data_IF_450767812741
#
_entry.id   IF_450767812741
#
_cell.length_a   1.000
_cell.length_b   1.000
_cell.length_c   1.000
_cell.angle_alpha   90.00
_cell.angle_beta   90.00
_cell.angle_gamma   90.00
#
_symmetry.space_group_name_H-M   'P 1'
#
loop_
_entity.id
_entity.type
_entity.pdbx_description
1 polymer ?
#
# COMPACT_ATOMS: atom_id res chain seq x y z
N UNK A 1 -32.91 10.03 -1.56
CA UNK A 1 -31.51 9.43 -1.37
C UNK A 1 -30.89 8.31 -1.94
N UNK A 2 -30.24 7.96 -3.31
CA UNK A 2 -29.57 6.73 -3.43
C UNK A 2 -28.50 6.53 -2.40
N UNK A 3 -27.95 5.40 -1.67
CA UNK A 3 -26.63 5.67 -0.89
C UNK A 3 -25.81 5.07 -2.19
N UNK A 4 -25.21 5.83 -2.98
CA UNK A 4 -24.40 5.35 -3.83
C UNK A 4 -23.93 3.85 -3.34
N UNK A 5 -23.18 2.89 -4.53
CA UNK A 5 -22.35 1.34 -4.46
C UNK A 5 -21.38 1.96 -2.98
N UNK A 6 -21.49 1.17 -1.86
CA UNK A 6 -20.68 0.90 -1.12
C UNK A 6 -18.82 0.22 -1.70
N UNK A 7 -17.80 1.19 -2.24
CA UNK A 7 -16.59 0.70 -2.52
C UNK A 7 -16.42 -0.96 -1.94
N UNK A 8 -16.61 -1.53 -2.95
CA UNK A 8 -15.97 -3.01 -2.91
C UNK A 8 -14.48 -3.17 -2.27
N UNK A 9 -14.22 -3.28 -0.99
CA UNK A 9 -12.77 -3.29 -0.52
C UNK A 9 -12.19 -5.12 -1.21
N UNK A 10 -11.35 -4.13 -2.34
CA UNK A 10 -11.04 -5.32 -3.06
C UNK A 10 -10.01 -6.26 -2.70
N UNK A 11 -10.45 -7.45 -2.91
CA UNK A 11 -9.57 -8.40 -2.74
C UNK A 11 -8.82 -8.65 -1.13
N UNK A 12 -9.53 -8.98 -0.18
CA UNK A 12 -8.64 -9.59 0.91
C UNK A 12 -7.59 -10.30 0.24
N UNK A 13 -6.36 -9.84 0.45
CA UNK A 13 -5.07 -10.47 0.33
C UNK A 13 -4.49 -10.89 1.84
N UNK A 14 -4.96 -12.16 2.34
CA UNK A 14 -4.85 -12.69 3.73
C UNK A 14 -3.19 -12.41 3.79
N UNK A 15 -2.72 -12.48 2.88
CA UNK A 15 -0.89 -12.62 3.01
C UNK A 15 -1.04 -11.21 3.52
N UNK A 16 -0.84 -9.96 3.07
CA UNK A 16 -0.30 -9.08 3.70
C UNK A 16 -0.91 -8.79 4.67
N UNK A 17 -2.37 -9.12 5.52
CA UNK A 17 -2.66 -9.17 6.80
C UNK A 17 -1.79 -9.97 7.58
N UNK A 18 -1.73 -11.01 7.29
CA UNK A 18 -0.64 -11.84 8.29
C UNK A 18 1.01 -11.65 8.44
N UNK A 19 1.56 -11.11 7.13
CA UNK A 19 2.35 -10.28 6.75
C UNK A 19 2.51 -8.85 7.81
N UNK A 20 1.58 -8.03 7.81
CA UNK A 20 1.28 -6.83 8.74
C UNK A 20 1.27 -7.21 10.34
N UNK A 21 0.69 -8.22 10.69
CA UNK A 21 0.68 -8.63 12.12
C UNK A 21 2.25 -9.55 12.66
N UNK A 22 2.95 -10.54 11.61
CA UNK A 22 3.59 -11.22 11.92
C UNK A 22 5.15 -10.03 11.85
N UNK A 23 5.14 -8.71 11.31
CA UNK A 23 5.77 -7.62 11.40
C UNK A 23 5.78 -6.73 12.58
N UNK A 24 4.73 -6.81 12.83
CA UNK A 24 4.08 -6.04 14.52
C UNK A 24 4.09 -6.57 15.52
N UNK A 25 4.65 -7.95 15.36
CA UNK A 25 4.89 -8.91 16.42
C UNK A 25 6.52 -8.92 16.48
N UNK A 26 7.27 -8.59 15.32
CA UNK A 26 8.48 -8.60 15.12
C UNK A 26 9.30 -7.37 15.72
N UNK A 27 8.57 -6.16 15.33
CA UNK A 27 8.33 -4.95 16.18
C UNK A 27 7.91 -4.64 17.77
N UNK A 28 7.18 -5.97 18.28
CA UNK A 28 6.98 -5.60 19.72
C UNK A 28 7.93 -6.36 20.44
N UNK A 29 8.22 -7.93 20.08
CA UNK A 29 9.42 -7.99 20.83
C UNK A 29 10.52 -7.28 20.50
N UNK A 30 10.82 -6.68 19.66
CA UNK A 30 12.36 -5.73 19.51
C UNK A 30 12.31 -4.33 20.32
N UNK A 31 10.67 -3.82 20.54
CA UNK A 31 10.50 -2.73 21.74
C UNK A 31 10.42 -3.58 22.91
N UNK A 32 9.77 -4.16 23.60
CA UNK A 32 9.97 -5.15 24.88
C UNK A 32 11.48 -5.38 24.56
N UNK A 33 12.14 -5.64 24.11
CA UNK A 33 13.86 -5.92 24.63
C UNK A 33 14.37 -4.61 24.59
N UNK A 34 14.40 -3.83 23.89
CA UNK A 34 14.67 -2.13 24.30
C UNK A 34 14.11 -1.48 25.46
N UNK A 35 12.99 -1.94 25.85
CA UNK A 35 12.18 -1.34 27.44
C UNK A 35 13.03 -1.89 28.51
N UNK A 36 13.19 -3.54 28.24
CA UNK A 36 13.55 -4.30 29.33
C UNK A 36 15.18 -3.55 29.60
N UNK A 37 15.82 -3.17 28.51
CA UNK A 37 17.41 -2.93 28.33
C UNK A 37 17.45 -1.39 28.88
N UNK A 38 16.34 -0.58 28.68
CA UNK A 38 16.39 1.07 28.83
C UNK A 38 16.10 0.86 30.43
N UNK A 39 14.89 -0.38 31.04
CA UNK A 39 14.95 -0.02 32.29
C UNK A 39 16.23 -0.67 33.13
N UNK A 40 16.61 -1.29 32.86
CA UNK A 40 18.03 -2.25 33.64
C UNK A 40 18.87 -1.00 33.70
N UNK A 41 18.61 -0.17 32.42
CA UNK A 41 19.93 0.94 32.47
C UNK A 41 20.28 1.80 33.58
N UNK A 42 18.63 2.02 33.50
CA UNK A 42 18.16 2.99 34.79
C UNK A 42 17.98 2.39 36.23
N UNK A 43 18.12 1.49 36.38
CA UNK A 43 18.34 0.67 37.74
C UNK A 43 19.84 0.48 38.10
N UNK A 44 20.43 -0.09 36.74
CA UNK A 44 22.02 -0.22 37.27
C UNK A 44 22.68 0.59 35.79
N UNK A 45 23.58 1.43 36.73
CA UNK A 45 24.43 2.28 35.66
C UNK A 45 25.66 0.94 35.05
N UNK A 46 25.69 0.32 35.83
CA UNK A 46 27.20 -0.46 35.34
C UNK A 46 26.83 -1.82 34.19
N UNK A 47 25.05 -2.19 33.95
CA UNK A 47 24.58 -3.00 33.17
C UNK A 47 24.94 -2.52 31.81
N UNK A 48 25.45 -3.43 31.00
CA UNK A 48 25.77 -3.89 29.25
C UNK A 48 24.95 -4.19 28.94
N UNK A 49 24.09 -3.91 28.06
CA UNK A 49 23.18 -4.86 27.30
C UNK A 49 23.69 -5.54 25.90
N UNK A 50 23.24 -6.40 25.45
CA UNK A 50 23.46 -7.35 24.24
C UNK A 50 23.54 -6.36 22.73
N UNK A 51 22.90 -5.40 22.98
CA UNK A 51 22.89 -4.50 21.91
C UNK A 51 23.91 -3.15 21.71
N UNK A 52 24.81 -3.11 22.94
CA UNK A 52 26.25 -2.99 22.74
C UNK A 52 27.58 -3.70 22.47
N UNK A 53 27.59 -3.67 21.36
CA UNK A 53 28.35 -4.61 20.50
C UNK A 53 29.62 -4.13 20.13
N UNK A 54 29.95 -2.77 20.12
CA UNK A 54 31.57 -1.81 19.93
C UNK A 54 30.85 -0.66 20.08
N UNK A 55 31.83 0.22 20.21
CA UNK A 55 32.22 1.49 20.35
C UNK A 55 31.56 2.58 19.92
N UNK A 56 31.28 1.96 18.42
CA UNK A 56 30.71 2.56 18.00
C UNK A 56 28.76 2.23 17.54
N UNK A 57 28.43 0.75 18.09
CA UNK A 57 27.13 0.60 17.87
C UNK A 57 26.61 0.31 19.34
N UNK A 58 26.13 1.15 19.73
CA UNK A 58 25.99 1.13 20.97
C UNK A 58 23.94 1.73 21.45
N UNK A 59 23.55 0.87 21.70
CA UNK A 59 22.28 1.07 22.19
C UNK A 59 21.63 2.04 23.29
N UNK A 60 23.00 1.56 24.56
CA UNK A 60 22.48 2.16 25.55
C UNK A 60 22.41 3.58 25.53
N UNK A 61 23.86 4.24 25.03
CA UNK A 61 23.56 5.77 24.70
C UNK A 61 22.15 6.78 23.86
N UNK A 62 21.72 5.90 23.11
CA UNK A 62 20.44 6.39 22.49
C UNK A 62 19.39 6.24 23.30
N UNK A 63 19.01 5.18 23.95
CA UNK A 63 18.23 4.57 24.76
C UNK A 63 17.77 5.66 26.08
N UNK A 64 19.14 5.94 27.12
CA UNK A 64 19.39 6.84 28.14
C UNK A 64 19.56 8.24 27.23
N UNK A 65 19.35 8.97 26.16
CA UNK A 65 19.37 10.56 26.19
C UNK A 65 17.97 10.78 26.13
N UNK A 66 18.13 12.27 26.40
CA UNK A 66 16.94 13.40 25.90
C UNK A 66 16.30 13.02 25.11
N UNK A 67 16.56 12.72 24.04
CA UNK A 67 16.35 12.01 22.78
C UNK A 67 15.30 10.55 22.74
N UNK A 68 15.28 9.62 24.02
CA UNK A 68 15.15 8.73 23.96
C UNK A 68 13.65 8.57 24.87
N UNK A 69 12.93 9.82 25.73
CA UNK A 69 12.08 10.08 26.41
C UNK A 69 11.35 11.38 25.00
N UNK A 70 10.15 11.32 25.14
CA UNK A 70 9.15 11.75 24.28
C UNK A 70 9.57 12.44 22.88
N UNK A 71 10.23 11.65 22.40
CA UNK A 71 10.65 11.37 20.92
C UNK A 71 11.98 12.91 21.08
N UNK A 72 12.12 13.89 22.53
CA UNK A 72 13.17 14.72 22.51
C UNK A 72 13.01 15.85 22.57
N UNK A 73 11.07 16.47 21.81
CA UNK A 73 10.34 17.40 22.15
C UNK A 73 9.27 17.90 22.91
N UNK A 74 8.69 16.32 23.51
CA UNK A 74 7.57 16.35 24.49
C UNK A 74 7.76 17.12 25.76
N UNK A 75 8.91 16.76 26.32
CA UNK A 75 9.36 16.78 27.47
C UNK A 75 9.59 18.71 27.35
N UNK A 76 9.70 19.04 26.51
CA UNK A 76 10.03 20.83 26.26
C UNK A 76 8.51 21.27 26.18
N UNK A 77 7.81 20.77 25.55
CA UNK A 77 6.29 21.08 25.17
C UNK A 77 5.77 21.18 26.78
N UNK A 78 5.68 20.06 26.99
CA UNK A 78 4.68 19.36 28.34
C UNK A 78 5.26 19.27 29.68
N UNK A 79 6.75 19.79 29.35
CA UNK A 79 7.44 19.67 31.31
C UNK A 79 7.74 18.03 31.21
N UNK A 80 8.70 17.98 32.04
CA UNK A 80 9.39 16.61 32.33
C UNK A 80 8.75 16.03 32.66
N UNK A 81 7.79 16.37 33.73
CA UNK A 81 7.11 15.28 34.36
C UNK A 81 5.61 15.11 34.04
N UNK A 82 5.23 15.42 32.63
CA UNK A 82 4.30 15.08 32.22
C UNK A 82 3.96 13.58 31.55
N UNK A 83 2.44 13.06 31.69
CA UNK A 83 2.28 11.67 31.59
C UNK A 83 2.72 11.01 30.03
N UNK A 84 3.18 12.30 29.52
CA UNK A 84 3.44 12.62 28.12
C UNK A 84 4.61 12.30 27.89
N UNK A 85 5.49 11.73 28.87
CA UNK A 85 7.25 12.11 28.72
C UNK A 85 7.18 11.21 28.84
N UNK A 86 6.94 9.93 28.16
CA UNK A 86 7.20 8.46 28.53
C UNK A 86 8.58 8.48 27.45
N UNK A 87 9.04 6.74 27.73
CA UNK A 87 10.20 6.12 26.88
C UNK A 87 9.91 6.15 25.66
N UNK A 88 10.37 6.06 24.28
CA UNK A 88 9.92 6.15 23.31
C UNK A 88 9.85 4.67 22.79
N UNK A 89 10.65 3.87 23.68
CA UNK A 89 9.90 2.26 23.56
C UNK A 89 8.44 1.83 23.49
N UNK A 90 8.24 2.69 24.62
CA UNK A 90 6.82 2.49 25.08
C UNK A 90 5.67 2.89 23.96
N UNK A 91 6.00 4.07 23.24
CA UNK A 91 5.23 4.45 22.42
C UNK A 91 5.18 3.51 21.07
N UNK A 92 6.75 2.74 20.97
CA UNK A 92 6.92 1.82 20.02
C UNK A 92 6.03 0.54 20.46
N UNK A 93 5.97 0.30 21.82
CA UNK A 93 5.02 -0.94 22.25
C UNK A 93 3.64 -0.89 21.77
N UNK A 94 3.30 0.34 21.73
CA UNK A 94 2.06 0.71 21.34
C UNK A 94 0.94 0.95 20.41
N UNK A 95 2.64 1.45 19.30
CA UNK A 95 2.16 1.71 18.16
C UNK A 95 2.33 0.14 17.61
N UNK A 96 2.70 -0.71 17.69
CA UNK A 96 3.12 -1.97 16.82
C UNK A 96 1.89 -3.18 17.92
N UNK A 97 1.14 -2.74 18.93
CA UNK A 97 -0.43 -3.41 19.50
C UNK A 97 -1.27 -2.77 18.53
N UNK A 98 -0.97 -1.37 18.33
CA UNK A 98 -2.45 -0.65 17.37
C UNK A 98 -2.53 -1.59 15.90
N UNK A 99 -1.05 -1.42 15.36
CA UNK A 99 -0.94 -1.62 13.65
C UNK A 99 -1.53 -3.28 13.88
N UNK A 100 -1.11 -4.04 14.82
CA UNK A 100 -1.65 -5.65 14.66
C UNK A 100 -2.99 -5.88 15.03
N UNK A 101 -3.78 -4.76 15.20
CA UNK A 101 -5.44 -4.98 15.95
C UNK A 101 -6.01 -4.53 14.61
N UNK A 102 -5.65 -3.37 14.25
CA UNK A 102 -5.91 -3.06 12.74
C UNK A 102 -5.33 -3.46 11.62
N UNK A 103 -4.52 -4.15 11.27
CA UNK A 103 -4.30 -5.70 10.41
C UNK A 103 -5.50 -6.48 10.53
N UNK A 104 -5.75 -6.75 11.65
CA UNK A 104 -7.07 -8.05 11.46
C UNK A 104 -8.55 -7.40 10.91
N UNK A 105 -8.57 -5.64 11.41
CA UNK A 105 -10.24 -5.33 11.03
C UNK A 105 -9.77 -5.24 9.07
N UNK A 106 -11.55 -5.70 9.07
CA UNK A 106 -11.99 -5.47 7.75
C UNK A 106 -12.60 -4.75 7.25
N UNK A 107 -12.21 -3.16 7.46
CA UNK A 107 -12.74 -2.21 7.75
C UNK A 107 -11.79 -0.76 7.03
N UNK A 108 -12.98 -0.65 5.85
CA UNK A 108 -11.72 0.93 5.00
C UNK A 108 -11.47 1.69 5.84
N UNK A 109 -11.86 1.97 6.91
CA UNK A 109 -11.74 3.23 7.81
C UNK A 109 -10.07 2.86 8.64
N UNK A 110 -10.55 1.74 9.03
CA UNK A 110 -9.52 0.81 9.81
C UNK A 110 -8.00 0.81 8.54
N UNK A 111 -8.48 0.43 7.64
CA UNK A 111 -6.90 1.00 6.84
C UNK A 111 -6.22 2.33 6.34
N UNK A 112 -7.36 2.95 6.37
CA UNK A 112 -6.97 4.58 6.62
C UNK A 112 -6.12 5.21 7.45
N UNK A 113 -6.69 4.64 8.31
CA UNK A 113 -6.13 5.02 10.18
C UNK A 113 -4.78 4.34 9.98
N UNK A 114 -4.68 2.83 9.72
CA UNK A 114 -3.36 2.00 9.78
C UNK A 114 -2.06 2.94 8.90
N UNK A 115 -2.49 3.42 7.80
CA UNK A 115 -1.96 3.94 6.82
C UNK A 115 -1.08 5.17 7.44
N UNK A 116 -2.17 6.19 7.72
CA UNK A 116 -1.64 7.42 8.44
C UNK A 116 -0.80 7.55 9.80
N UNK A 117 -0.81 6.23 10.70
CA UNK A 117 -0.34 5.91 12.03
C UNK A 117 0.76 5.42 11.09
N UNK A 118 1.23 4.63 10.51
CA UNK A 118 2.75 4.15 9.47
C UNK A 118 3.39 5.28 8.91
N UNK A 119 2.89 5.98 8.19
CA UNK A 119 3.26 7.27 8.28
C UNK A 119 4.06 8.23 9.37
N UNK A 120 3.07 8.53 9.99
CA UNK A 120 3.52 9.66 11.42
C UNK A 120 4.40 8.65 11.48
N UNK A 121 4.41 7.66 11.85
CA UNK A 121 6.05 6.37 12.19
C UNK A 121 7.40 6.83 11.61
N UNK A 122 6.95 6.47 10.67
CA UNK A 122 8.20 6.97 9.16
C UNK A 122 8.66 8.11 9.32
N UNK A 123 7.98 9.19 9.79
CA UNK A 123 8.07 10.81 9.64
C UNK A 123 8.81 10.61 11.24
N UNK A 124 8.40 10.16 12.20
CA UNK A 124 9.26 10.44 13.35
C UNK A 124 10.48 9.56 14.14
N UNK A 125 10.34 8.01 12.81
CA UNK A 125 11.75 7.10 12.32
C UNK A 125 12.60 8.29 11.85
N UNK A 126 11.97 8.77 10.95
CA UNK A 126 13.36 9.64 10.07
C UNK A 126 14.06 10.78 10.89
N UNK A 127 13.27 11.78 11.87
CA UNK A 127 13.74 12.47 12.68
C UNK A 127 14.82 11.74 14.21
N UNK A 128 14.36 10.87 14.29
CA UNK A 128 15.40 9.92 15.09
C UNK A 128 16.11 9.40 14.95
N UNK A 129 16.47 9.24 13.55
CA UNK A 129 17.45 8.59 12.74
C UNK A 129 18.40 10.08 12.42
N UNK A 130 17.75 11.29 11.97
CA UNK A 130 18.51 12.22 11.74
C UNK A 130 19.45 12.21 13.39
N UNK A 131 18.49 12.21 14.58
CA UNK A 131 19.13 12.64 15.89
C UNK A 131 20.36 11.74 16.39
N UNK A 132 19.98 10.36 15.64
CA UNK A 132 21.00 9.27 16.06
C UNK A 132 22.74 9.70 15.41
N UNK A 133 22.40 9.91 13.94
CA UNK A 133 23.64 10.22 13.69
C UNK A 133 24.07 11.37 13.37
N UNK A 134 23.15 12.79 13.45
CA UNK A 134 24.41 13.59 13.54
C UNK A 134 24.23 14.33 15.47
N UNK A 135 23.48 14.02 15.70
CA UNK A 135 23.38 14.97 17.39
C UNK A 135 23.87 13.74 18.17
N UNK A 136 23.64 12.67 18.31
CA UNK A 136 24.45 11.76 18.95
C UNK A 136 25.43 11.50 19.14
N UNK A 137 25.70 11.03 17.54
CA UNK A 137 26.77 10.19 16.77
C UNK A 137 26.97 9.05 17.00
N UNK A 138 26.44 8.33 17.43
CA UNK A 138 26.24 6.52 17.86
C UNK A 138 25.07 5.98 16.66
N UNK A 139 25.55 4.93 16.01
CA UNK A 139 24.80 3.53 15.80
C UNK A 139 24.06 2.92 16.33
N UNK A 140 22.70 3.11 16.77
CA UNK A 140 22.07 1.92 17.28
C UNK A 140 21.42 1.31 16.84
N UNK A 141 21.81 -0.25 16.36
CA UNK A 141 21.31 -1.64 15.94
C UNK A 141 20.23 -1.87 15.74
N UNK A 142 19.37 -2.18 17.27
CA UNK A 142 17.77 -2.02 17.60
C UNK A 142 16.98 -0.90 16.96
N UNK A 143 17.98 0.55 16.49
CA UNK A 143 16.75 1.29 16.86
C UNK A 143 16.74 1.39 14.59
N UNK A 144 17.72 1.15 14.46
CA UNK A 144 17.51 1.01 12.82
C UNK A 144 16.82 -0.67 12.36
N UNK A 145 17.01 -0.96 12.96
CA UNK A 145 15.80 -2.41 13.18
C UNK A 145 14.15 -2.29 13.15
N UNK A 146 13.68 -1.28 14.13
CA UNK A 146 12.32 -0.71 14.48
C UNK A 146 11.80 0.26 13.44
N UNK A 147 13.06 1.08 12.72
CA UNK A 147 12.78 2.33 11.86
C UNK A 147 12.77 1.34 10.30
N UNK A 148 13.39 0.08 10.33
CA UNK A 148 13.46 -0.90 9.33
C UNK A 148 11.93 -1.38 8.74
N UNK A 149 11.46 -2.11 10.20
CA UNK A 149 10.28 -2.37 10.71
C UNK A 149 9.04 -1.75 9.81
N UNK A 150 9.06 -0.17 10.61
CA UNK A 150 8.00 1.11 10.44
C UNK A 150 8.24 1.34 8.92
N UNK A 151 9.38 1.66 8.04
CA UNK A 151 9.29 1.34 6.81
C UNK A 151 8.24 0.17 6.05
N UNK A 152 8.55 -1.19 6.09
CA UNK A 152 8.45 -2.19 5.94
C UNK A 152 6.73 -2.04 6.21
N UNK A 153 5.85 -1.84 7.53
CA UNK A 153 4.67 -1.86 7.77
C UNK A 153 3.96 -0.33 7.02
N UNK A 154 4.78 0.32 6.74
CA UNK A 154 4.26 1.70 5.64
C UNK A 154 3.78 1.23 4.59
N UNK A 155 4.91 0.07 3.67
CA UNK A 155 4.87 -0.41 2.41
C UNK A 155 3.55 -1.59 2.42
N UNK A 156 3.45 -2.47 3.18
CA UNK A 156 2.22 -2.87 3.28
C UNK A 156 1.22 -2.42 3.63
N UNK A 157 0.82 -1.49 4.55
CA UNK A 157 -0.47 -0.56 4.28
C UNK A 157 -0.45 0.06 2.76
N UNK A 158 0.32 0.65 2.44
CA UNK A 158 -0.15 1.24 1.45
C UNK A 158 -0.26 0.37 0.08
N UNK A 159 0.13 -1.24 -0.18
CA UNK A 159 -0.03 -2.36 -0.88
C UNK A 159 -1.57 -2.79 -0.01
N UNK A 160 -1.58 -3.10 0.72
CA UNK A 160 -3.66 -3.14 1.22
C UNK A 160 -4.29 -1.61 0.54
N UNK A 161 -3.91 -0.62 1.02
CA UNK A 161 -4.78 0.55 0.90
C UNK A 161 -5.04 0.28 -0.87
N UNK A 162 -3.55 0.49 -1.70
CA UNK A 162 -3.56 0.50 -3.31
C UNK A 162 -4.68 0.01 -4.29
N UNK A 163 -5.63 0.61 -4.87
CA UNK A 163 -6.35 -0.23 -6.02
C UNK A 163 -5.64 -0.66 -6.62
N UNK A 164 -4.78 -0.16 -7.16
CA UNK A 164 -3.90 -0.56 -8.39
C UNK A 164 -3.13 -1.17 -8.68
N UNK A 165 -3.92 -2.56 -8.62
CA UNK A 165 -3.54 -3.65 -10.01
C UNK A 165 -4.91 -4.43 -10.32
N UNK A 166 -6.16 -3.56 -9.99
CA UNK A 166 -7.16 -4.06 -10.90
C UNK A 166 -7.18 -3.77 -12.18
N UNK A 167 -6.49 -4.91 -12.42
CA UNK A 167 -6.30 -4.82 -14.30
C UNK A 167 -7.66 -4.75 -14.81
N UNK A 168 -7.69 -3.67 -15.97
CA UNK A 168 -9.08 -3.66 -16.56
C UNK A 168 -9.71 -4.92 -17.61
N UNK A 169 -9.98 -6.56 -16.54
CA UNK A 169 -10.71 -6.72 -17.45
C UNK A 169 -11.85 -7.38 -17.42
N UNK A 170 -12.45 -5.65 -16.74
CA UNK A 170 -13.57 -5.26 -17.42
C UNK A 170 -14.28 -4.46 -18.18
N UNK A 171 -13.27 -4.18 -19.15
CA UNK A 171 -13.55 -3.84 -20.55
C UNK A 171 -13.89 -4.83 -21.51
N UNK A 172 -13.35 -6.16 -21.65
CA UNK A 172 -14.08 -6.96 -22.19
C UNK A 172 -15.65 -7.09 -22.11
N UNK A 173 -15.81 -7.21 -20.58
CA UNK A 173 -17.40 -7.91 -20.39
C UNK A 173 -18.47 -6.60 -20.59
N UNK A 174 -17.93 -5.28 -21.21
CA UNK A 174 -19.13 -4.28 -21.56
C UNK A 174 -19.35 -4.19 -23.09
N UNK A 175 -18.41 -4.51 -23.70
CA UNK A 175 -18.37 -5.10 -24.87
C UNK A 175 -19.57 -5.98 -25.28
N UNK A 176 -19.30 -7.35 -24.57
CA UNK A 176 -20.54 -8.41 -24.90
C UNK A 176 -21.98 -7.72 -24.94
N UNK A 177 -21.96 -7.06 -23.46
CA UNK A 177 -23.41 -6.49 -23.55
C UNK A 177 -24.10 -5.62 -24.72
N UNK A 178 -23.55 -5.25 -25.47
CA UNK A 178 -24.15 -4.31 -26.40
C UNK A 178 -24.42 -5.03 -27.37
N UNK A 179 -23.84 -5.72 -27.87
CA UNK A 179 -23.64 -6.91 -29.11
C UNK A 179 -25.23 -7.84 -28.92
N UNK A 180 -25.59 -8.30 -27.62
CA UNK A 180 -26.77 -8.64 -27.52
C UNK A 180 -27.87 -8.40 -27.84
N UNK A 181 -28.29 -6.82 -27.12
CA UNK A 181 -29.54 -5.97 -27.19
C UNK A 181 -29.77 -5.54 -28.39
N UNK A 182 -28.93 -5.49 -29.54
CA UNK A 182 -29.60 -4.73 -30.65
C UNK A 182 -29.84 -6.20 -31.46
N UNK A 183 -29.64 -6.97 -31.41
CA UNK A 183 -30.13 -7.98 -32.18
C UNK A 183 -31.75 -8.39 -32.09
N UNK A 184 -32.21 -8.14 -30.72
CA UNK A 184 -33.56 -8.67 -30.40
C UNK A 184 -34.99 -7.29 -31.05
N UNK A 185 -33.94 -6.05 -30.99
CA UNK A 185 -35.00 -4.69 -30.97
C UNK A 185 -35.41 -4.93 -32.48
N UNK A 186 -35.26 -5.49 -33.66
CA UNK A 186 -35.28 -5.65 -34.92
C UNK A 186 -35.83 -6.33 -35.79
N UNK A 187 -36.82 -7.08 -34.82
CA UNK A 187 -37.52 -8.26 -35.18
C UNK A 187 -39.56 -7.42 -35.34
N UNK A 188 -39.43 -6.42 -35.20
CA UNK A 188 -41.29 -6.02 -34.74
C UNK A 188 -41.27 -4.52 -35.88
N UNK A 189 -41.39 -5.11 -36.88
CA UNK A 189 -42.58 -3.90 -38.05
C UNK A 189 -42.66 -4.26 -39.79
N UNK A 190 -43.71 -4.90 -39.26
CA UNK A 190 -43.96 -5.24 -40.95
C UNK A 190 -44.29 -4.43 -41.78
N UNK A 191 -44.29 -3.98 -43.10
CA UNK A 191 -45.12 -3.75 -44.23
C UNK A 191 -45.45 -5.22 -45.37
N UNK A 192 -46.28 -4.63 -45.80
CA UNK A 192 -47.41 -5.49 -46.66
C UNK A 192 -46.98 -5.52 -48.25
N UNK A 193 -46.70 -6.58 -48.76
CA UNK A 193 -47.16 -6.93 -49.84
C UNK A 193 -46.68 -6.17 -51.04
N UNK A 194 -46.15 -6.21 -52.15
CA UNK A 194 -46.69 -7.25 -53.74
C UNK A 194 -45.32 -6.75 -54.77
N UNK A 195 -45.30 -7.51 -55.58
CA UNK A 195 -45.17 -7.83 -56.64
C UNK A 195 -44.02 -8.83 -57.28
N UNK A 196 -43.58 -9.77 -57.77
CA UNK A 196 -43.21 -9.99 -59.14
C UNK A 196 -41.88 -10.85 -59.07
N UNK A 197 -41.96 -11.77 -58.97
CA UNK A 197 -40.45 -12.60 -59.74
C UNK A 197 -40.39 -12.91 -61.12
N UNK A 198 -39.38 -12.79 -62.08
CA UNK A 198 -38.96 -14.34 -62.74
C UNK A 198 -37.26 -13.89 -62.75
N UNK A 199 -36.63 -14.43 -62.04
CA UNK A 199 -35.70 -15.93 -62.52
C UNK A 199 -34.89 -15.80 -63.65
N UNK A 200 -33.65 -15.24 -63.26
CA UNK A 200 -32.76 -16.55 -64.58
C UNK A 200 -30.98 -16.18 -63.66
N UNK A 201 -30.43 -17.51 -62.99
CA UNK A 201 -29.82 -18.41 -63.85
C UNK A 201 -28.43 -18.15 -63.84
N UNK A 202 -27.75 -18.87 -62.85
CA UNK A 202 -26.53 -18.97 -63.29
C UNK A 202 -25.14 -18.45 -63.17
N UNK A 203 -24.36 -18.88 -62.50
CA UNK A 203 -22.99 -19.48 -62.42
C UNK A 203 -21.64 -18.11 -62.71
N UNK A 204 -21.06 -17.96 -61.83
CA UNK A 204 -19.45 -17.90 -62.02
C UNK A 204 -18.97 -18.04 -63.38
N UNK A 205 -18.09 -16.88 -63.29
CA UNK A 205 -16.54 -16.38 -63.67
C UNK A 205 -17.15 -15.22 -64.16
N UNK A 206 -16.69 -14.34 -62.96
CA UNK A 206 -16.55 -12.64 -63.50
C UNK A 206 -15.79 -12.12 -62.61
N UNK A 207 -14.72 -12.53 -62.02
CA UNK A 207 -13.82 -11.70 -60.76
C UNK A 207 -12.21 -11.87 -61.20
N UNK A 208 -12.39 -12.32 -62.69
CA UNK A 208 -11.00 -12.20 -63.10
C UNK A 208 -10.80 -11.10 -64.73
N UNK A 209 -10.89 -9.85 -63.53
CA UNK A 209 -10.30 -8.70 -64.51
C UNK A 209 -10.23 -7.33 -63.88
N UNK A 210 -10.99 -7.09 -62.33
CA UNK A 210 -11.22 -6.01 -62.04
C UNK A 210 -9.88 -5.36 -60.81
N UNK A 211 -9.12 -6.40 -61.47
CA UNK A 211 -7.65 -5.83 -60.12
C UNK A 211 -6.26 -5.87 -60.43
N UNK A 212 -6.11 -5.59 -62.01
CA UNK A 212 -5.17 -4.76 -62.48
C UNK A 212 -4.98 -3.86 -63.08
N UNK A 213 -5.61 -2.61 -62.81
CA UNK A 213 -5.55 -1.43 -63.08
C UNK A 213 -5.36 -0.19 -62.25
N UNK A 214 -5.18 -0.67 -60.80
CA UNK A 214 -4.57 0.27 -59.90
C UNK A 214 -3.09 0.36 -59.61
N UNK A 215 -2.66 -0.29 -60.04
CA UNK A 215 -0.97 -0.16 -60.00
C UNK A 215 -0.08 0.71 -61.16
N UNK A 216 -0.51 1.19 -61.85
CA UNK A 216 0.18 2.19 -62.99
C UNK A 216 0.12 3.42 -63.01
N UNK A 217 -0.84 3.83 -62.14
CA UNK A 217 -1.05 5.69 -62.21
C UNK A 217 -0.51 6.75 -60.96
N UNK A 218 0.13 5.56 -59.95
CA UNK A 218 0.46 7.03 -58.60
C UNK A 218 2.27 6.63 -58.86
N UNK A 219 2.47 6.70 -59.94
CA UNK A 219 4.26 6.98 -60.17
C UNK A 219 4.81 7.84 -61.36
N UNK A 220 4.17 9.04 -61.31
CA UNK A 220 4.27 10.02 -62.52
C UNK A 220 3.82 10.96 -62.57
N UNK A 221 3.70 11.60 -60.84
CA UNK A 221 3.23 12.82 -60.67
C UNK A 221 5.06 13.46 -59.53
N UNK A 222 6.11 12.72 -60.16
CA UNK A 222 7.05 14.24 -60.08
C UNK A 222 7.17 14.60 -61.49
#
# INVERSE_FOLDING_TARGET
MAKGPKPRVIGDRPLIRYATVAVSVLGLIISAYALYVEKRLHDDDTYKPLCDINEELRCSKALSSKYGYGFGFLGNALGPNHILNLPNTVYGIIFYILIALLGYARNAKASTVQLNLCFISVMVSGWLAYVLLFILDEKCPVCFATYAINAVLLLLSIFKGSPRLAEPRDAMGAIKKTDGDQATKKASVAPKESKSVPNVDRDSKTYTQATKQETKSKARRE
#
